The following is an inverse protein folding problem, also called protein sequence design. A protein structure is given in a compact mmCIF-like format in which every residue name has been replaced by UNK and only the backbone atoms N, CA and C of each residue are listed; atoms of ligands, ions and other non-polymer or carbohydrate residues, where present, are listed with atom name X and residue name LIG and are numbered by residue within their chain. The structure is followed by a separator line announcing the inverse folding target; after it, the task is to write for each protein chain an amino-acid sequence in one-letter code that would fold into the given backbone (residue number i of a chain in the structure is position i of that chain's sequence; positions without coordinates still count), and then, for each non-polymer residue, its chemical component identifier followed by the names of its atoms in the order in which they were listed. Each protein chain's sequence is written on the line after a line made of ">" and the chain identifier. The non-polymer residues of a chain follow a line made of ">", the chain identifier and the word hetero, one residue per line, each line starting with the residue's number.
data_IF_778518250570
#
_entry.id   IF_778518250570
#
_cell.length_a   1.000
_cell.length_b   1.000
_cell.length_c   1.000
_cell.angle_alpha   90.00
_cell.angle_beta   90.00
_cell.angle_gamma   90.00
#
_symmetry.space_group_name_H-M   'P 1'
#
loop_
_entity.id
_entity.type
_entity.pdbx_description
1 polymer ?
#
# COMPACT_ATOMS: atom_id res chain seq x y z
N UNK A 1 -1.25 33.09 -32.88
CA UNK A 1 -1.60 33.85 -31.31
C UNK A 1 -1.06 32.83 -30.49
N UNK A 2 0.33 33.35 -29.78
CA UNK A 2 0.77 32.33 -29.06
C UNK A 2 0.69 32.43 -27.70
N UNK A 3 0.59 31.72 -27.23
CA UNK A 3 -0.39 31.58 -25.19
C UNK A 3 0.74 32.30 -24.86
N UNK A 4 0.11 33.44 -24.14
CA UNK A 4 1.28 33.92 -23.37
C UNK A 4 1.69 33.32 -21.50
N UNK A 5 2.79 33.49 -21.18
CA UNK A 5 3.31 32.45 -19.82
C UNK A 5 2.42 32.54 -19.15
N UNK A 6 1.35 31.65 -18.73
CA UNK A 6 0.62 31.78 -17.12
C UNK A 6 1.73 30.05 -16.73
N UNK A 7 2.34 30.43 -15.68
CA UNK A 7 2.96 29.45 -15.40
C UNK A 7 1.86 28.18 -14.34
N UNK A 8 1.85 27.50 -15.42
CA UNK A 8 1.13 26.18 -15.00
C UNK A 8 1.40 25.53 -13.99
N UNK A 9 0.25 25.86 -12.75
CA UNK A 9 0.38 25.25 -11.33
C UNK A 9 0.59 23.73 -11.61
N UNK A 10 1.64 23.26 -11.15
CA UNK A 10 1.43 21.54 -11.18
C UNK A 10 1.76 21.50 -9.69
N UNK A 11 1.06 22.20 -8.81
CA UNK A 11 0.68 20.94 -7.89
C UNK A 11 0.19 20.28 -7.45
N UNK A 12 -0.85 19.82 -8.87
CA UNK A 12 -1.64 18.72 -8.54
C UNK A 12 -1.35 17.79 -9.17
N UNK A 13 -0.32 17.88 -9.86
CA UNK A 13 0.91 16.51 -9.89
C UNK A 13 1.36 15.72 -9.35
N UNK A 14 0.52 14.18 -9.64
CA UNK A 14 0.82 12.95 -8.95
C UNK A 14 2.08 11.95 -9.60
N UNK A 15 2.80 11.48 -8.57
CA UNK A 15 4.24 10.73 -8.99
C UNK A 15 3.66 9.54 -9.12
N UNK A 16 3.43 8.94 -10.11
CA UNK A 16 3.25 7.76 -10.65
C UNK A 16 4.58 6.53 -10.66
N UNK A 17 4.70 5.95 -9.83
CA UNK A 17 6.01 4.77 -9.57
C UNK A 17 5.91 3.44 -10.08
N UNK A 18 6.92 2.72 -10.89
CA UNK A 18 6.54 1.59 -10.77
C UNK A 18 6.45 0.67 -9.58
N UNK A 19 5.95 -0.47 -9.60
CA UNK A 19 5.33 -1.76 -8.48
C UNK A 19 6.64 -1.81 -7.75
N UNK A 20 8.04 -2.38 -8.52
CA UNK A 20 9.38 -2.94 -7.90
C UNK A 20 9.40 -1.58 -6.79
N UNK A 21 9.62 -0.55 -7.45
CA UNK A 21 10.29 0.94 -6.74
C UNK A 21 9.58 0.98 -5.82
N UNK A 22 8.11 1.10 -5.76
CA UNK A 22 7.29 1.07 -4.49
C UNK A 22 7.51 0.39 -3.78
N UNK A 23 8.26 -0.74 -3.82
CA UNK A 23 8.12 -2.32 -2.65
C UNK A 23 9.72 -2.02 -1.68
N UNK A 24 10.81 -1.67 -2.72
CA UNK A 24 11.79 -1.06 -2.55
C UNK A 24 11.84 0.42 -1.75
N UNK A 25 11.28 1.49 -1.88
CA UNK A 25 11.19 2.11 -0.42
C UNK A 25 10.49 2.55 0.42
N UNK A 26 9.26 1.06 0.01
CA UNK A 26 8.55 1.31 1.18
C UNK A 26 8.81 -0.11 2.06
N UNK A 27 9.73 -1.14 2.07
CA UNK A 27 10.45 -1.49 2.77
C UNK A 27 11.47 -0.80 3.53
N UNK A 28 11.95 0.38 2.86
CA UNK A 28 13.31 0.96 3.72
C UNK A 28 12.91 1.78 4.45
N UNK A 29 11.26 2.46 4.43
CA UNK A 29 10.60 3.44 5.23
C UNK A 29 10.13 2.02 6.47
N UNK A 30 9.63 1.42 6.30
CA UNK A 30 8.97 0.15 7.24
C UNK A 30 10.22 -0.61 8.13
N UNK A 31 11.43 -0.69 7.75
CA UNK A 31 12.53 -1.25 8.76
C UNK A 31 13.04 -0.18 9.38
N UNK A 32 13.46 1.04 8.79
CA UNK A 32 13.37 2.41 9.67
C UNK A 32 12.07 2.38 10.69
N UNK A 33 10.70 2.65 10.61
CA UNK A 33 9.94 2.82 11.56
C UNK A 33 10.00 1.76 12.06
N UNK A 34 10.26 0.46 12.05
CA UNK A 34 10.35 -0.46 13.09
C UNK A 34 11.71 -0.71 14.01
N UNK A 35 12.61 -0.02 13.26
CA UNK A 35 13.85 0.49 14.39
C UNK A 35 13.66 1.81 15.05
N UNK A 36 12.43 2.96 14.74
CA UNK A 36 12.49 3.97 15.65
C UNK A 36 11.37 3.24 16.74
N UNK A 37 10.60 2.63 15.88
CA UNK A 37 9.34 2.09 17.31
C UNK A 37 10.24 1.57 18.19
N UNK A 38 11.14 0.29 18.18
CA UNK A 38 11.91 -0.27 19.13
C UNK A 38 12.42 0.90 19.93
N UNK A 39 13.01 1.77 19.27
CA UNK A 39 13.47 2.79 20.48
C UNK A 39 12.68 4.02 20.89
N UNK A 40 11.06 4.08 21.01
CA UNK A 40 10.35 5.01 21.37
C UNK A 40 9.05 3.55 21.90
N UNK A 41 9.37 3.11 23.13
CA UNK A 41 8.58 2.11 23.39
C UNK A 41 7.03 2.20 23.55
N UNK A 42 6.76 4.03 23.78
CA UNK A 42 5.54 4.66 24.72
C UNK A 42 4.58 5.18 23.86
N UNK A 43 4.78 5.37 22.24
CA UNK A 43 3.90 6.44 21.64
C UNK A 43 3.00 5.98 20.24
N UNK A 44 2.18 5.07 20.32
CA UNK A 44 1.12 5.46 19.22
C UNK A 44 0.05 3.77 19.86
N UNK A 45 -0.50 4.30 20.96
CA UNK A 45 -1.59 3.41 21.57
C UNK A 45 -3.06 4.20 21.15
N UNK A 46 -3.16 4.71 19.95
CA UNK A 46 -4.37 5.61 19.80
C UNK A 46 -4.92 5.30 18.02
N UNK A 47 -5.14 4.29 17.68
CA UNK A 47 -6.24 3.84 17.10
C UNK A 47 -6.85 2.70 17.64
N UNK A 48 -8.50 2.74 17.88
CA UNK A 48 -8.85 1.89 18.68
C UNK A 48 -8.88 0.89 17.83
N UNK A 49 -8.73 -0.54 18.71
CA UNK A 49 -9.50 -1.82 18.63
C UNK A 49 -10.67 -2.15 17.36
N UNK A 50 -10.19 -2.88 16.55
CA UNK A 50 -11.12 -4.18 16.26
C UNK A 50 -10.33 -5.25 15.93
N UNK A 51 -10.54 -6.58 16.97
CA UNK A 51 -10.19 -8.03 16.45
C UNK A 51 -9.19 -9.14 16.78
N UNK A 52 -8.87 -8.39 18.01
CA UNK A 52 -7.60 -9.75 18.56
C UNK A 52 -8.65 -10.90 18.59
N UNK A 53 -8.57 -11.69 17.97
CA UNK A 53 -8.86 -12.90 17.89
C UNK A 53 -7.99 -13.70 18.91
N UNK A 54 -8.17 -13.64 20.26
CA UNK A 54 -7.22 -14.47 20.89
C UNK A 54 -7.42 -15.72 20.53
N UNK A 55 -6.56 -16.65 19.92
CA UNK A 55 -6.09 -17.52 19.76
C UNK A 55 -4.82 -18.15 20.87
N UNK A 56 -4.96 -18.83 21.65
CA UNK A 56 -4.18 -19.28 23.02
C UNK A 56 -2.95 -20.26 22.30
N UNK A 57 -2.08 -20.24 21.23
CA UNK A 57 -1.30 -21.13 21.04
C UNK A 57 -0.14 -20.25 20.25
N UNK A 58 1.09 -20.53 21.15
CA UNK A 58 2.14 -20.62 20.88
C UNK A 58 2.68 -18.55 20.62
N UNK A 59 3.34 -18.16 21.23
CA UNK A 59 3.71 -16.53 21.03
C UNK A 59 5.06 -16.41 19.92
N UNK A 60 4.32 -16.48 18.70
CA UNK A 60 4.39 -15.84 17.21
C UNK A 60 5.33 -14.30 17.94
N UNK A 61 6.49 -13.78 17.62
CA UNK A 61 6.80 -12.63 17.90
C UNK A 61 5.85 -11.67 17.37
N UNK A 62 5.51 -11.05 17.86
CA UNK A 62 4.11 -9.95 17.35
C UNK A 62 4.42 -9.83 16.01
N UNK A 63 3.38 -10.08 15.28
CA UNK A 63 3.47 -9.49 13.58
C UNK A 63 2.55 -8.30 13.56
N UNK A 64 3.89 -7.09 13.60
CA UNK A 64 3.19 -5.97 13.85
C UNK A 64 2.71 -5.72 12.59
N UNK A 65 1.34 -5.80 12.15
CA UNK A 65 0.66 -5.86 10.89
C UNK A 65 0.26 -4.39 11.08
N UNK A 66 0.85 -2.87 10.16
CA UNK A 66 0.44 -1.89 10.41
C UNK A 66 -0.28 -1.33 8.57
N UNK A 67 -1.27 -0.44 8.68
CA UNK A 67 -1.75 -0.19 7.33
C UNK A 67 -1.36 1.69 6.92
N UNK A 68 -1.12 1.45 6.09
CA UNK A 68 -0.98 2.75 5.65
C UNK A 68 -1.82 3.61 4.22
N UNK A 69 -1.68 4.87 4.94
CA UNK A 69 -2.75 5.82 3.80
C UNK A 69 -1.73 5.81 2.64
N UNK A 70 -2.93 5.91 1.27
CA UNK A 70 -2.13 6.35 0.23
C UNK A 70 -1.77 7.97 0.13
N UNK A 71 -2.06 8.41 1.06
CA UNK A 71 -1.79 9.99 1.14
C UNK A 71 -0.30 10.16 2.14
N UNK A 72 0.04 9.02 2.88
CA UNK A 72 1.81 8.98 3.38
C UNK A 72 2.19 8.33 2.72
N UNK A 73 2.13 7.85 1.35
CA UNK A 73 3.14 7.09 0.21
C UNK A 73 3.63 8.67 -0.06
N UNK A 74 2.72 9.46 -0.42
CA UNK A 74 3.13 10.36 -1.82
C UNK A 74 2.68 10.05 -3.60
N UNK A 75 2.70 8.78 -3.49
CA UNK A 75 2.69 7.97 -4.81
C UNK A 75 0.88 7.52 -5.32
N UNK A 76 1.06 7.29 -6.70
CA UNK A 76 -0.09 6.63 -7.05
C UNK A 76 0.51 4.93 -7.98
N UNK A 77 0.51 4.18 -7.71
CA UNK A 77 0.29 2.75 -8.45
C UNK A 77 -0.62 2.38 -9.55
N UNK A 78 -0.05 2.86 -10.55
CA UNK A 78 -0.80 2.23 -12.07
C UNK A 78 -0.51 0.99 -12.42
N UNK A 79 -1.32 0.35 -12.84
CA UNK A 79 -1.24 -0.87 -13.18
C UNK A 79 -2.32 -1.63 -14.41
N UNK A 80 -2.44 -2.96 -14.69
CA UNK A 80 -3.14 -3.83 -14.91
C UNK A 80 -4.30 -4.47 -13.62
N UNK A 81 -5.77 -4.70 -13.56
CA UNK A 81 -6.08 -5.73 -13.06
C UNK A 81 -6.16 -7.06 -13.01
N UNK A 82 -5.75 -7.81 -12.41
CA UNK A 82 -6.00 -9.64 -13.46
C UNK A 82 -5.91 -10.33 -12.16
N UNK A 83 -6.64 -11.20 -12.31
CA UNK A 83 -6.86 -12.53 -11.06
C UNK A 83 -5.51 -13.45 -11.13
N UNK A 84 -4.39 -13.83 -10.66
CA UNK A 84 -3.96 -14.88 -10.31
C UNK A 84 -4.74 -16.01 -9.98
N UNK A 85 -4.08 -17.09 -11.36
CA UNK A 85 -4.37 -17.93 -11.37
C UNK A 85 -4.29 -19.35 -10.40
N UNK A 86 -3.20 -18.58 -9.70
CA UNK A 86 -2.37 -19.68 -8.69
C UNK A 86 -3.01 -19.40 -7.44
N UNK A 87 -3.45 -18.23 -7.41
CA UNK A 87 -4.09 -17.75 -6.10
C UNK A 87 -5.71 -17.25 -6.20
N UNK A 88 -6.08 -17.34 -7.32
CA UNK A 88 -7.40 -16.84 -7.35
C UNK A 88 -7.76 -14.93 -6.74
N UNK A 89 -6.35 -14.83 -6.25
CA UNK A 89 -6.50 -13.05 -5.60
C UNK A 89 -6.66 -12.23 -7.02
N UNK A 90 -6.95 -10.76 -6.79
CA UNK A 90 -7.12 -10.09 -7.47
C UNK A 90 -5.69 -9.39 -7.31
N UNK A 91 -5.16 -8.60 -8.62
CA UNK A 91 -3.62 -8.03 -8.58
C UNK A 91 -4.01 -6.81 -9.48
N UNK A 92 -3.15 -6.36 -8.52
CA UNK A 92 -2.66 -4.87 -9.68
C UNK A 92 -1.36 -4.83 -10.77
N UNK A 93 -0.93 -5.28 -11.34
CA UNK A 93 -0.10 -5.26 -12.08
C UNK A 93 0.69 -4.68 -13.20
N UNK A 94 1.92 -4.54 -12.85
CA UNK A 94 2.87 -3.51 -13.78
C UNK A 94 3.70 -3.92 -14.50
N UNK A 95 4.86 -3.93 -15.63
CA UNK A 95 5.58 -4.01 -16.37
C UNK A 95 7.11 -4.85 -15.00
N UNK A 96 6.80 -4.32 -13.81
CA UNK A 96 7.83 -4.66 -12.76
C UNK A 96 7.61 -5.45 -11.65
N UNK A 97 6.12 -5.62 -11.41
CA UNK A 97 5.45 -6.66 -10.48
C UNK A 97 4.27 -6.74 -10.74
N UNK A 98 3.65 -7.19 -9.39
CA UNK A 98 2.18 -7.09 -8.85
C UNK A 98 2.01 -7.00 -7.66
N UNK A 99 0.79 -6.56 -7.02
CA UNK A 99 0.32 -6.29 -5.71
C UNK A 99 -1.02 -6.94 -5.36
N UNK A 100 -1.34 -7.78 -4.45
CA UNK A 100 -2.86 -8.01 -3.87
C UNK A 100 -3.24 -6.80 -3.52
N UNK A 101 -4.30 -6.95 -4.45
CA UNK A 101 -5.61 -5.65 -3.59
C UNK A 101 -7.16 -6.00 -3.94
N UNK A 102 -7.64 -4.97 -2.56
CA UNK A 102 -8.90 -5.38 -2.36
C UNK A 102 -9.49 -4.17 -2.46
N UNK A 103 -10.51 -4.21 -3.41
CA UNK A 103 -11.32 -3.04 -3.56
C UNK A 103 -12.74 -3.27 -3.44
N UNK A 104 -12.93 -2.93 -1.97
CA UNK A 104 -14.01 -2.72 -1.45
C UNK A 104 -15.35 -2.53 -2.57
N UNK A 105 -16.59 -3.14 -2.57
CA UNK A 105 -17.76 -2.70 -3.23
C UNK A 105 -17.73 -3.58 -4.40
N UNK A 106 -16.40 -4.32 -5.12
CA UNK A 106 -16.43 -5.12 -6.27
C UNK A 106 -17.02 -6.43 -6.01
N UNK A 107 -17.58 -7.12 -6.50
CA UNK A 107 -18.54 -8.24 -6.57
C UNK A 107 -17.46 -8.98 -6.64
N UNK A 108 -17.04 -10.09 -6.08
CA UNK A 108 -15.88 -11.43 -6.49
C UNK A 108 -16.22 -12.27 -7.66
N UNK A 109 -16.78 -11.58 -7.91
CA UNK A 109 -17.52 -12.68 -9.95
C UNK A 109 -16.97 -11.96 -11.03
N UNK A 110 -15.84 -11.12 -11.19
CA UNK A 110 -15.33 -10.68 -11.86
C UNK A 110 -14.78 -11.74 -12.88
N UNK A 111 -15.80 -12.17 -13.78
CA UNK A 111 -15.31 -13.17 -14.35
C UNK A 111 -14.37 -12.43 -15.62
N UNK A 112 -13.58 -12.05 -15.54
CA UNK A 112 -12.58 -12.17 -16.58
C UNK A 112 -12.39 -12.80 -17.98
N UNK A 113 -13.81 -12.51 -18.89
CA UNK A 113 -13.53 -13.36 -20.62
C UNK A 113 -12.64 -12.97 -20.94
#
# INVERSE_FOLDING_TARGET
>A
MCAHCKEVDYSLLKLVVPISCFWSDFENRWIKMLLDSENNFDFMNSMKERDYVSCSGRSYANLKRKIFLSQDTGVVLLGNLKVSLSSGRLQLVDATGSIDVVIPGIPSAWAFN
#
